data_IF_897620490080
#
_entry.id   IF_897620490080
#
_cell.length_a   1.000
_cell.length_b   1.000
_cell.length_c   1.000
_cell.angle_alpha   90.00
_cell.angle_beta   90.00
_cell.angle_gamma   90.00
#
_symmetry.space_group_name_H-M   'P 1'
#
loop_
_entity.id
_entity.type
_entity.pdbx_description
1 polymer ?
#
# COMPACT_ATOMS: atom_id res chain seq x y z
N UNK A 1 20.06 1.25 6.21
CA UNK A 1 19.27 0.82 7.27
C UNK A 1 17.41 0.89 6.60
N UNK A 2 16.53 -0.41 6.50
CA UNK A 2 15.13 -0.02 6.09
C UNK A 2 14.89 0.20 7.86
N UNK A 3 14.62 1.74 7.51
CA UNK A 3 14.80 2.22 8.81
C UNK A 3 13.32 2.18 9.87
N UNK A 4 13.47 1.00 10.66
CA UNK A 4 12.20 0.92 11.93
C UNK A 4 12.03 2.26 12.14
N UNK A 5 13.00 3.23 12.46
CA UNK A 5 12.13 4.62 12.67
C UNK A 5 12.19 5.49 11.46
N UNK A 6 11.65 4.86 10.56
CA UNK A 6 11.54 6.20 9.26
C UNK A 6 11.09 7.29 9.38
N UNK A 7 10.03 7.35 10.37
CA UNK A 7 9.68 9.13 10.22
C UNK A 7 10.37 9.79 10.97
N UNK A 8 11.59 9.41 12.21
CA UNK A 8 12.23 10.40 12.77
C UNK A 8 13.54 10.12 11.67
N UNK A 9 14.03 9.20 11.51
CA UNK A 9 15.02 9.13 10.29
C UNK A 9 15.40 10.19 8.65
N UNK A 10 13.71 10.47 8.46
CA UNK A 10 13.20 11.31 7.48
C UNK A 10 12.67 12.93 7.98
N UNK A 11 12.56 12.73 9.85
CA UNK A 11 11.62 14.03 10.06
C UNK A 11 12.44 15.40 9.56
N UNK A 12 13.45 15.69 9.30
CA UNK A 12 14.10 16.95 8.20
C UNK A 12 13.27 17.78 7.59
N UNK A 13 12.77 16.33 6.66
CA UNK A 13 12.43 16.43 5.32
C UNK A 13 11.27 16.52 5.31
N UNK A 14 10.30 15.73 6.21
CA UNK A 14 8.71 15.37 5.68
C UNK A 14 8.15 15.54 7.61
N UNK A 15 8.96 16.36 8.22
CA UNK A 15 8.17 17.18 9.68
C UNK A 15 7.04 17.73 9.95
N UNK A 16 7.37 18.76 9.01
CA UNK A 16 6.40 19.91 8.86
C UNK A 16 5.59 19.80 7.74
N UNK A 17 5.32 18.73 7.19
CA UNK A 17 4.18 17.86 6.49
C UNK A 17 2.82 17.62 6.95
N UNK A 18 1.82 17.58 6.78
CA UNK A 18 0.64 17.40 7.03
C UNK A 18 0.74 15.69 6.67
N UNK A 19 -0.55 14.75 8.07
CA UNK A 19 -0.45 13.56 7.21
C UNK A 19 -1.16 13.26 5.87
N UNK A 20 -1.93 13.65 5.62
CA UNK A 20 -2.52 13.91 3.73
C UNK A 20 -1.02 14.30 3.03
N UNK A 21 -0.35 14.56 3.40
CA UNK A 21 0.94 15.08 2.50
C UNK A 21 2.20 13.81 2.46
N UNK A 22 1.96 13.08 3.73
CA UNK A 22 2.47 12.10 3.41
C UNK A 22 2.14 10.58 3.69
N UNK A 23 2.55 9.63 2.17
CA UNK A 23 2.23 8.89 1.93
C UNK A 23 2.83 7.65 3.41
N UNK A 24 1.19 7.02 3.79
CA UNK A 24 1.58 6.24 4.58
C UNK A 24 1.62 4.95 4.21
N UNK A 25 2.22 3.56 4.64
CA UNK A 25 2.00 2.46 4.06
C UNK A 25 1.20 2.14 5.27
N UNK A 26 0.23 1.26 4.79
CA UNK A 26 -1.29 0.57 5.49
C UNK A 26 -0.87 -1.12 5.25
N UNK A 27 -1.31 -1.96 6.45
CA UNK A 27 -1.47 -2.99 6.56
C UNK A 27 -2.83 -3.19 6.58
N UNK A 28 -3.00 -4.62 5.62
CA UNK A 28 -4.82 -4.79 5.39
C UNK A 28 -4.85 -5.77 6.57
N UNK A 29 -5.85 -5.93 7.29
CA UNK A 29 -6.67 -7.24 8.15
C UNK A 29 -4.91 -7.41 8.98
N UNK A 30 -4.38 -6.59 9.35
CA UNK A 30 -2.91 -6.67 10.41
C UNK A 30 -2.57 -7.41 10.90
N UNK A 31 -3.99 -8.32 11.81
CA UNK A 31 -3.67 -9.26 12.86
C UNK A 31 -3.71 -10.52 12.30
N UNK A 32 -4.03 -10.62 11.13
CA UNK A 32 -4.61 -12.07 10.44
C UNK A 32 -3.19 -13.04 10.00
N UNK A 33 -1.60 -12.37 10.84
CA UNK A 33 -0.87 -13.36 10.31
C UNK A 33 -0.48 -14.53 10.99
N UNK A 34 -1.44 -15.20 11.88
CA UNK A 34 -1.74 -16.57 12.38
C UNK A 34 -3.43 -16.90 12.47
N UNK A 35 -3.75 -18.16 12.50
CA UNK A 35 -4.72 -18.23 12.61
C UNK A 35 -4.92 -18.84 13.86
N UNK A 36 -5.70 -18.22 15.18
CA UNK A 36 -5.63 -18.61 16.27
C UNK A 36 -7.47 -19.93 16.70
N UNK A 37 -8.00 -19.80 15.97
CA UNK A 37 -9.42 -20.56 15.93
C UNK A 37 -10.08 -20.18 14.31
N UNK A 38 -10.83 -20.72 13.46
CA UNK A 38 -11.91 -20.31 12.63
C UNK A 38 -12.84 -21.59 12.45
N UNK A 39 -13.97 -21.41 11.58
CA UNK A 39 -15.42 -22.26 11.34
C UNK A 39 -14.36 -23.06 10.56
N UNK A 40 -15.39 -24.14 9.67
CA UNK A 40 -15.00 -24.80 9.10
C UNK A 40 -14.65 -24.78 7.92
N UNK A 41 -15.07 -23.39 7.00
CA UNK A 41 -15.15 -23.11 6.06
C UNK A 41 -13.82 -21.76 6.38
N UNK A 42 -13.31 -21.56 7.44
CA UNK A 42 -12.19 -20.39 8.20
C UNK A 42 -11.10 -20.68 8.28
N UNK A 43 -10.08 -21.66 7.80
CA UNK A 43 -8.87 -22.27 7.54
C UNK A 43 -7.92 -20.62 7.29
N UNK A 44 -6.56 -21.47 7.33
CA UNK A 44 -5.27 -20.38 7.15
C UNK A 44 -5.59 -19.86 6.03
N UNK A 45 -5.79 -20.73 4.61
CA UNK A 45 -6.30 -20.37 3.47
C UNK A 45 -6.83 -19.50 3.03
N UNK A 46 -7.52 -19.08 4.04
CA UNK A 46 -8.54 -18.33 3.49
C UNK A 46 -8.84 -17.46 4.68
N UNK A 47 -7.99 -16.86 5.93
CA UNK A 47 -8.22 -16.18 6.43
C UNK A 47 -6.68 -15.25 6.81
N UNK A 48 -5.56 -15.79 6.13
CA UNK A 48 -4.41 -15.23 6.49
C UNK A 48 -4.30 -14.33 5.41
N UNK A 49 -4.50 -12.86 5.70
CA UNK A 49 -3.82 -11.57 5.08
C UNK A 49 -2.36 -11.04 4.85
N UNK A 50 -1.68 -11.93 6.20
CA UNK A 50 -0.24 -11.22 6.43
C UNK A 50 0.60 -12.42 6.76
N UNK A 51 1.40 -12.49 6.51
CA UNK A 51 2.97 -13.62 7.00
C UNK A 51 3.74 -13.26 8.01
N UNK A 52 3.48 -11.22 8.79
CA UNK A 52 4.73 -10.87 9.33
C UNK A 52 3.46 -10.26 10.85
N UNK A 53 4.11 -10.71 12.13
CA UNK A 53 3.55 -10.04 12.80
C UNK A 53 3.08 -8.67 13.40
N UNK A 54 2.55 -8.20 13.84
CA UNK A 54 1.59 -6.20 13.43
C UNK A 54 3.04 -5.75 14.03
N UNK A 55 4.37 -6.44 14.88
CA UNK A 55 5.53 -5.86 15.43
C UNK A 55 6.32 -6.03 13.75
N UNK A 56 6.58 -7.11 13.46
CA UNK A 56 7.26 -7.47 12.20
C UNK A 56 7.09 -6.03 11.15
N UNK A 57 5.62 -5.81 10.60
CA UNK A 57 5.44 -5.30 10.23
C UNK A 57 5.43 -3.29 10.37
N UNK A 58 5.59 -3.26 11.49
CA UNK A 58 5.72 -1.90 12.02
C UNK A 58 7.20 -1.64 11.76
N UNK A 59 8.16 -2.89 12.00
CA UNK A 59 9.74 -2.94 11.51
C UNK A 59 10.18 -3.06 10.17
N UNK A 60 8.89 -3.29 9.66
CA UNK A 60 8.87 -3.15 7.54
C UNK A 60 8.46 -1.95 6.96
N UNK A 61 8.18 -0.87 8.26
CA UNK A 61 7.58 1.08 7.63
C UNK A 61 6.51 0.85 7.89
N UNK A 62 5.34 -0.10 8.20
CA UNK A 62 4.06 -0.14 8.02
C UNK A 62 3.82 0.79 9.35
N UNK A 63 2.60 2.32 9.15
CA UNK A 63 2.57 2.99 10.10
C UNK A 63 0.95 2.92 10.28
N UNK A 64 -0.18 2.75 9.54
CA UNK A 64 -1.28 2.23 9.17
C UNK A 64 -1.77 0.51 9.47
N UNK A 65 -2.55 0.22 10.51
CA UNK A 65 -2.84 -0.68 10.81
C UNK A 65 -4.42 -1.21 10.87
N UNK A 66 -5.08 -1.79 9.67
CA UNK A 66 -6.23 -2.05 9.77
C UNK A 66 -6.23 -3.13 10.36
N UNK A 67 -7.40 -3.29 11.97
CA UNK A 67 -7.89 -4.34 12.47
C UNK A 67 -9.74 -4.49 12.94
N UNK A 68 -9.48 -5.20 12.50
CA UNK A 68 -11.17 -6.03 12.60
C UNK A 68 -12.00 -6.79 13.89
N UNK A 69 -12.40 -5.83 14.41
CA UNK A 69 -12.44 -6.39 16.35
C UNK A 69 -13.38 -7.08 15.89
N UNK A 70 -13.28 -8.84 16.73
CA UNK A 70 -14.27 -9.71 16.86
C UNK A 70 -14.46 -9.95 18.34
N UNK A 71 -15.28 -9.92 18.66
CA UNK A 71 -15.35 -10.27 20.24
C UNK A 71 -15.73 -11.95 20.07
N UNK A 72 -15.23 -12.88 20.45
CA UNK A 72 -15.97 -14.04 20.17
C UNK A 72 -16.09 -14.75 21.45
N UNK A 73 -17.08 -16.30 21.41
CA UNK A 73 -17.43 -16.82 22.55
C UNK A 73 -17.42 -18.13 21.59
N UNK A 74 -16.29 -18.96 22.49
CA UNK A 74 -15.86 -20.45 22.24
C UNK A 74 -16.51 -21.44 23.19
N UNK A 75 -16.96 -22.24 21.96
CA UNK A 75 -17.69 -23.56 22.74
C UNK A 75 -16.74 -24.24 23.37
N UNK A 76 -16.56 -25.13 24.61
CA UNK A 76 -15.50 -25.64 25.44
C UNK A 76 -14.89 -26.76 23.99
N UNK A 77 -15.19 -27.10 23.11
CA UNK A 77 -14.49 -28.20 22.36
C UNK A 77 -13.69 -27.08 20.95
N UNK A 78 -13.26 -25.92 20.98
CA UNK A 78 -12.14 -25.23 20.65
C UNK A 78 -11.29 -25.30 21.82
N UNK A 79 -10.45 -25.36 21.57
CA UNK A 79 -9.13 -24.98 22.20
C UNK A 79 -8.11 -23.92 21.58
N UNK A 80 -7.81 -22.74 22.19
CA UNK A 80 -7.20 -21.09 21.88
C UNK A 80 -6.10 -22.43 22.30
N UNK A 81 -4.73 -22.34 22.02
CA UNK A 81 -3.43 -22.88 21.85
C UNK A 81 -2.51 -22.29 22.69
N UNK A 82 -2.86 -20.88 22.84
CA UNK A 82 -2.01 -19.92 23.32
C UNK A 82 -2.75 -19.53 24.93
N UNK A 83 -3.88 -19.40 25.21
CA UNK A 83 -4.69 -19.21 26.31
C UNK A 83 -5.83 -20.07 26.50
N UNK A 84 -6.46 -20.51 27.75
CA UNK A 84 -7.42 -20.94 27.91
C UNK A 84 -8.81 -19.98 28.00
N UNK A 85 -8.55 -18.89 27.73
CA UNK A 85 -9.86 -18.01 27.50
C UNK A 85 -10.55 -18.59 26.22
N UNK A 86 -11.26 -18.45 26.92
CA UNK A 86 -13.11 -18.97 25.99
C UNK A 86 -13.95 -17.51 25.48
N UNK A 87 -13.18 -16.40 25.66
CA UNK A 87 -14.20 -15.32 25.45
C UNK A 87 -13.35 -14.14 25.11
N UNK A 88 -13.48 -13.22 24.29
CA UNK A 88 -12.39 -12.23 23.97
C UNK A 88 -12.46 -11.26 22.84
N UNK A 89 -11.63 -9.87 22.48
CA UNK A 89 -11.30 -9.56 21.24
C UNK A 89 -10.20 -10.10 20.71
N UNK A 90 -10.47 -10.20 19.53
CA UNK A 90 -9.78 -11.01 18.48
C UNK A 90 -9.57 -10.17 16.90
N UNK A 91 -8.57 -10.22 16.25
CA UNK A 91 -8.35 -9.99 14.88
C UNK A 91 -9.23 -10.40 13.87
N UNK A 92 -10.19 -10.38 13.29
CA UNK A 92 -11.40 -11.22 12.38
C UNK A 92 -11.12 -10.73 11.38
N UNK A 93 -10.92 -12.36 10.78
CA UNK A 93 -11.54 -12.02 9.19
C UNK A 93 -12.54 -13.21 8.61
N UNK A 94 -14.14 -12.34 8.89
CA UNK A 94 -15.60 -12.79 8.78
C UNK A 94 -16.21 -12.86 7.81
N UNK A 95 -17.03 -13.13 7.00
CA UNK A 95 -18.11 -13.16 6.13
C UNK A 95 -19.44 -13.72 6.69
N UNK A 96 -20.47 -12.78 6.54
CA UNK A 96 -21.88 -13.06 6.80
C UNK A 96 -22.26 -13.98 5.29
N UNK A 97 -21.80 -13.77 4.27
CA UNK A 97 -22.48 -14.74 3.22
C UNK A 97 -22.80 -16.11 3.31
N UNK A 98 -22.52 -17.11 4.20
CA UNK A 98 -22.77 -18.37 4.69
C UNK A 98 -24.30 -18.14 5.30
N UNK A 99 -24.73 -17.13 5.69
CA UNK A 99 -26.07 -17.15 6.37
C UNK A 99 -26.94 -17.07 5.14
N UNK A 100 -26.94 -16.56 3.72
CA UNK A 100 -27.68 -16.63 3.23
C UNK A 100 -28.42 -18.50 2.39
N UNK A 101 -27.02 -19.54 2.94
CA UNK A 101 -27.12 -20.99 2.66
C UNK A 101 -27.65 -21.52 3.98
N UNK A 102 -27.96 -21.01 5.25
CA UNK A 102 -27.97 -21.40 6.12
C UNK A 102 -26.90 -21.72 7.43
N UNK A 103 -26.00 -21.77 6.66
CA UNK A 103 -24.45 -22.23 7.40
C UNK A 103 -23.70 -20.98 8.43
N UNK A 104 -24.32 -19.63 8.88
CA UNK A 104 -23.80 -18.89 9.54
C UNK A 104 -22.76 -17.65 9.04
N UNK A 105 -22.13 -17.23 9.72
CA UNK A 105 -20.73 -16.46 9.57
C UNK A 105 -19.68 -17.40 9.28
N UNK A 106 -18.96 -17.47 8.21
CA UNK A 106 -17.84 -18.24 8.21
C UNK A 106 -16.29 -16.94 8.29
N UNK A 107 -14.96 -17.98 8.31
CA UNK A 107 -14.37 -17.22 8.48
C UNK A 107 -13.36 -17.53 9.81
N UNK A 108 -12.59 -17.27 10.25
CA UNK A 108 -11.56 -17.10 11.37
C UNK A 108 -10.96 -15.92 12.14
N UNK A 109 -10.62 -16.02 13.48
CA UNK A 109 -9.52 -15.11 14.11
C UNK A 109 -8.28 -15.05 14.00
N UNK A 110 -7.28 -14.50 14.12
CA UNK A 110 -5.59 -14.20 13.91
C UNK A 110 -5.58 -13.87 15.31
N UNK A 111 -4.79 -12.74 15.74
CA UNK A 111 -3.90 -12.59 16.99
C UNK A 111 -5.29 -11.56 17.89
N UNK A 112 -4.89 -12.16 19.53
CA UNK A 112 -5.82 -11.02 20.18
C UNK A 112 -5.50 -9.64 19.97
N UNK A 113 -6.94 -8.77 20.28
CA UNK A 113 -6.03 -7.30 20.70
C UNK A 113 -5.27 -6.96 21.96
N UNK A 114 -5.11 -8.29 22.63
CA UNK A 114 -4.16 -7.79 23.75
C UNK A 114 -2.79 -7.72 23.36
N UNK A 115 -3.15 -9.17 22.29
CA UNK A 115 -1.17 -9.05 21.44
C UNK A 115 -0.95 -7.93 20.61
N UNK A 116 -2.10 -7.75 20.44
CA UNK A 116 -1.70 -5.84 19.58
C UNK A 116 -1.36 -5.09 20.28
N UNK A 117 -2.03 -4.91 21.64
CA UNK A 117 -1.72 -3.79 22.06
C UNK A 117 0.05 -4.44 23.04
N UNK A 118 0.04 -5.41 23.10
CA UNK A 118 1.63 -5.47 23.77
C UNK A 118 2.88 -4.88 22.65
N UNK A 119 2.37 -5.63 21.10
CA UNK A 119 3.00 -5.75 20.15
C UNK A 119 3.52 -3.99 19.52
N UNK A 120 2.38 -3.30 19.49
CA UNK A 120 2.60 -1.88 19.28
C UNK A 120 3.17 -0.82 20.46
N UNK A 121 3.62 -1.24 22.30
CA UNK A 121 3.67 -0.90 23.02
C UNK A 121 5.24 -1.36 22.74
N UNK A 122 5.68 -2.58 22.64
CA UNK A 122 6.78 -3.23 22.19
C UNK A 122 7.81 -2.16 21.95
N UNK A 123 7.35 -2.05 20.08
CA UNK A 123 7.63 -1.20 19.32
C UNK A 123 7.82 0.59 19.58
N UNK A 124 7.07 1.04 20.02
CA UNK A 124 6.59 2.34 20.51
C UNK A 124 7.59 2.62 21.63
N UNK A 125 7.94 1.74 22.89
CA UNK A 125 8.89 1.66 23.43
C UNK A 125 10.18 2.58 23.22
N UNK A 126 10.81 2.00 21.75
CA UNK A 126 12.33 1.99 21.20
C UNK A 126 12.49 3.29 20.08
N UNK A 127 11.24 3.30 19.80
CA UNK A 127 10.18 3.85 18.44
C UNK A 127 9.95 4.98 18.39
N UNK A 128 10.21 6.28 18.45
CA UNK A 128 10.03 7.43 18.45
C UNK A 128 8.38 7.92 17.30
N UNK A 129 7.54 6.81 16.51
CA UNK A 129 7.00 6.99 15.43
C UNK A 129 5.31 6.79 15.77
N UNK A 130 4.50 7.54 14.68
CA UNK A 130 3.33 7.53 14.66
C UNK A 130 3.05 6.15 14.22
N UNK A 131 1.73 5.65 14.88
CA UNK A 131 1.24 4.39 14.81
C UNK A 131 -0.28 4.84 14.56
N UNK A 132 -0.95 4.89 13.49
CA UNK A 132 -2.73 4.74 13.30
C UNK A 132 -3.03 3.22 13.24
N UNK A 133 -4.20 2.80 14.26
CA UNK A 133 -5.17 1.74 14.52
C UNK A 133 -5.91 2.66 14.09
N UNK A 134 -6.90 1.35 12.94
CA UNK A 134 -8.04 1.68 12.18
C UNK A 134 -8.85 0.19 13.04
N UNK A 135 -9.91 0.63 13.83
CA UNK A 135 -10.71 -0.49 14.47
C UNK A 135 -11.82 -0.07 13.80
N UNK A 136 -12.11 -0.93 12.73
CA UNK A 136 -13.90 -1.26 11.92
C UNK A 136 -14.38 -3.18 12.47
N UNK A 137 -15.37 -3.24 11.36
CA UNK A 137 -16.11 -4.63 11.24
C UNK A 137 -16.18 -4.58 12.75
N UNK A 138 -16.50 -4.02 13.38
CA UNK A 138 -16.38 -4.69 15.34
C UNK A 138 -17.95 -5.34 15.36
N UNK A 139 -17.97 -6.88 15.61
CA UNK A 139 -18.90 -7.92 15.76
C UNK A 139 -18.75 -8.75 16.90
N UNK A 140 -19.64 -9.15 17.33
CA UNK A 140 -19.87 -10.08 18.46
C UNK A 140 -20.46 -11.35 17.98
N UNK A 141 -19.34 -12.50 18.02
CA UNK A 141 -19.45 -13.90 17.15
C UNK A 141 -19.54 -15.22 18.25
N UNK A 142 -20.83 -16.09 18.59
CA UNK A 142 -20.48 -16.92 19.07
C UNK A 142 -20.38 -17.93 18.42
N UNK A 143 -19.32 -18.84 18.17
CA UNK A 143 -18.68 -20.05 17.46
C UNK A 143 -18.80 -21.22 18.14
N UNK A 144 -19.36 -21.98 16.58
CA UNK A 144 -19.33 -23.37 16.41
C UNK A 144 -18.49 -23.65 15.89
N UNK A 145 -17.80 -24.92 15.53
CA UNK A 145 -16.92 -25.85 15.03
C UNK A 145 -17.53 -25.38 13.74
N UNK A 146 -18.44 -25.67 13.02
CA UNK A 146 -19.15 -25.42 11.94
C UNK A 146 -19.66 -24.20 11.33
N UNK A 147 -20.02 -22.75 12.02
CA UNK A 147 -20.32 -21.64 11.67
C UNK A 147 -20.35 -20.76 13.30
N UNK A 148 -20.17 -19.23 12.72
CA UNK A 148 -20.40 -18.59 14.03
C UNK A 148 -21.67 -17.83 13.39
N UNK A 149 -22.24 -16.94 15.01
CA UNK A 149 -23.69 -16.99 14.76
C UNK A 149 -23.11 -15.27 15.30
N UNK A 150 -23.96 -14.38 14.73
CA UNK A 150 -23.53 -12.67 15.37
C UNK A 150 -24.36 -12.86 16.68
N UNK A 151 -24.08 -12.13 17.81
CA UNK A 151 -24.75 -11.75 18.86
C UNK A 151 -24.95 -10.11 18.74
N UNK A 152 -25.96 -9.64 19.46
CA UNK A 152 -26.13 -7.86 19.90
C UNK A 152 -24.97 -8.01 20.43
N UNK A 153 -24.29 -6.61 19.73
CA UNK A 153 -22.91 -5.47 20.56
C UNK A 153 -23.86 -5.31 22.05
N UNK A 154 -23.20 -5.15 22.72
CA UNK A 154 -23.44 -4.42 24.10
C UNK A 154 -22.67 -4.08 24.38
N UNK A 155 -22.94 -2.58 25.52
CA UNK A 155 -22.23 -1.91 26.40
C UNK A 155 -21.35 -2.22 27.18
N UNK A 156 -20.88 -3.26 27.78
CA UNK A 156 -20.45 -4.14 28.63
C UNK A 156 -19.23 -4.95 26.94
N UNK A 157 -19.68 -5.11 26.14
CA UNK A 157 -18.28 -5.12 24.72
C UNK A 157 -17.64 -4.04 24.74
N UNK A 158 -18.58 -3.19 24.28
CA UNK A 158 -17.85 -2.41 23.55
C UNK A 158 -16.99 -1.31 24.76
N UNK A 159 -17.10 -1.16 26.06
CA UNK A 159 -16.69 -0.55 26.90
C UNK A 159 -15.43 -2.01 27.36
N UNK A 160 -15.62 -2.93 26.83
CA UNK A 160 -14.04 -3.83 27.17
C UNK A 160 -13.35 -3.87 25.83
N UNK A 161 -13.84 -3.79 25.09
CA UNK A 161 -13.24 -3.38 23.46
C UNK A 161 -11.61 -1.92 23.99
N UNK A 162 -12.56 -0.72 24.33
CA UNK A 162 -12.17 0.60 24.78
C UNK A 162 -11.29 0.60 25.69
N UNK A 163 -11.59 -0.84 26.69
CA UNK A 163 -10.39 -1.21 28.36
C UNK A 163 -9.42 -1.71 27.42
N UNK A 164 -9.04 -2.22 26.33
CA UNK A 164 -7.96 -3.05 26.04
C UNK A 164 -7.36 -2.21 25.02
N UNK A 165 -8.08 -1.17 24.09
CA UNK A 165 -7.32 -0.36 23.21
C UNK A 165 -6.56 0.54 24.31
N UNK A 166 -7.54 0.91 25.58
CA UNK A 166 -6.76 2.17 26.46
C UNK A 166 -5.56 1.72 27.23
N UNK A 167 -5.39 0.86 27.10
CA UNK A 167 -3.96 -0.04 27.69
C UNK A 167 -2.64 0.56 27.01
N UNK A 168 -2.99 0.79 25.13
CA UNK A 168 -1.79 1.70 24.51
C UNK A 168 -0.91 2.82 25.21
N UNK A 169 0.19 2.39 25.41
CA UNK A 169 0.54 3.47 25.41
C UNK A 169 1.27 4.32 24.76
N UNK A 170 1.47 5.91 25.00
CA UNK A 170 1.66 7.08 24.36
C UNK A 170 0.59 7.36 23.18
N UNK A 171 -0.40 7.50 23.66
CA UNK A 171 -1.83 7.87 22.91
C UNK A 171 -1.78 8.88 22.72
N UNK A 172 -2.20 9.70 21.66
CA UNK A 172 -2.45 10.61 20.92
C UNK A 172 -3.80 11.03 20.79
N UNK A 173 -4.42 11.34 22.17
CA UNK A 173 -6.30 11.28 22.47
C UNK A 173 -6.64 12.88 21.91
N UNK A 174 -7.80 12.56 21.72
CA UNK A 174 -8.76 13.40 21.64
C UNK A 174 -9.06 14.48 22.79
N UNK A 175 -9.30 15.39 22.45
CA UNK A 175 -8.93 16.45 24.24
C UNK A 175 -10.44 16.78 24.77
N UNK A 176 -11.60 16.53 23.87
CA UNK A 176 -12.97 16.87 24.14
C UNK A 176 -13.91 16.35 23.84
N UNK A 177 -15.21 16.07 24.86
CA UNK A 177 -15.94 15.29 24.73
C UNK A 177 -16.90 15.21 23.60
N UNK A 178 -17.19 16.15 22.55
CA UNK A 178 -17.63 16.66 21.53
C UNK A 178 -16.76 16.46 20.23
N UNK A 179 -16.26 15.72 20.29
CA UNK A 179 -15.11 15.69 18.80
C UNK A 179 -14.52 16.72 18.08
N UNK A 180 -14.44 17.60 18.84
CA UNK A 180 -13.05 18.74 18.21
C UNK A 180 -11.92 18.80 19.16
N UNK A 181 -11.47 18.84 18.71
CA UNK A 181 -9.77 19.43 18.15
C UNK A 181 -9.90 20.60 17.09
N UNK A 182 -9.33 21.73 16.99
CA UNK A 182 -9.41 22.48 16.11
C UNK A 182 -8.94 22.25 14.89
N UNK A 183 -8.78 21.29 14.46
CA UNK A 183 -8.59 20.65 13.02
C UNK A 183 -8.43 18.96 12.66
N UNK A 184 -8.95 18.59 11.84
CA UNK A 184 -8.94 17.08 11.49
C UNK A 184 -7.79 16.63 11.75
N UNK A 185 -7.65 15.18 11.64
CA UNK A 185 -5.76 14.49 11.97
C UNK A 185 -5.21 14.69 11.10
N UNK A 186 -6.03 14.77 9.63
CA UNK A 186 -4.91 14.55 8.39
C UNK A 186 -4.12 15.80 8.60
N UNK A 187 -4.44 17.16 9.38
CA UNK A 187 -4.07 18.12 9.13
C UNK A 187 -3.03 18.91 9.83
N UNK A 188 -2.67 17.23 10.70
CA UNK A 188 -1.13 17.66 11.68
C UNK A 188 -0.54 17.16 11.11
N UNK A 189 0.58 18.14 11.28
CA UNK A 189 2.03 17.84 10.57
C UNK A 189 2.30 16.49 11.59
N UNK A 190 3.17 15.79 11.17
CA UNK A 190 4.33 15.16 11.69
C UNK A 190 4.72 15.38 12.70
N UNK A 191 5.24 16.50 12.96
CA UNK A 191 6.02 17.08 13.68
C UNK A 191 5.25 16.87 15.45
N UNK A 192 3.62 17.37 15.10
CA UNK A 192 2.71 17.58 16.37
C UNK A 192 2.64 16.24 16.76
N UNK A 193 3.38 15.10 16.05
CA UNK A 193 2.52 13.43 16.39
C UNK A 193 4.08 13.24 17.45
N UNK A 194 5.18 13.83 16.57
CA UNK A 194 6.59 12.89 17.37
C UNK A 194 7.76 13.97 17.18
N UNK A 195 7.53 14.74 17.33
CA UNK A 195 8.54 15.75 16.83
C UNK A 195 9.62 16.14 18.49
N UNK A 196 9.20 15.73 19.56
CA UNK A 196 10.04 15.57 20.47
C UNK A 196 10.40 14.30 20.42
N UNK A 197 10.77 13.32 19.73
CA UNK A 197 11.36 12.25 19.45
C UNK A 197 10.39 11.01 20.38
N UNK A 198 9.53 11.43 20.61
CA UNK A 198 8.21 10.48 21.43
C UNK A 198 7.45 9.98 20.34
N UNK A 199 7.01 8.58 20.49
CA UNK A 199 5.81 8.02 19.60
C UNK A 199 4.60 8.63 20.35
N UNK A 200 3.87 8.16 19.01
CA UNK A 200 2.46 8.67 19.13
C UNK A 200 1.52 7.53 18.31
N UNK A 201 0.66 7.10 19.47
CA UNK A 201 -0.82 6.37 18.65
C UNK A 201 -2.08 6.80 18.91
N UNK A 202 -2.45 6.93 17.36
CA UNK A 202 -4.26 7.34 17.24
C UNK A 202 -4.46 5.79 17.19
N UNK A 203 -5.69 5.76 17.65
CA UNK A 203 -6.67 5.09 17.60
C UNK A 203 -8.26 5.75 16.87
N UNK A 204 -8.18 4.78 15.69
CA UNK A 204 -9.19 5.54 14.89
C UNK A 204 -10.52 4.50 14.78
N UNK A 205 -11.98 4.87 15.41
CA UNK A 205 -13.15 3.75 15.40
C UNK A 205 -14.06 4.52 13.89
N UNK A 206 -14.11 2.98 13.08
CA UNK A 206 -15.28 3.48 12.18
C UNK A 206 -16.60 2.96 12.27
N UNK A 207 -16.35 2.20 13.05
CA UNK A 207 -18.19 1.49 13.54
C UNK A 207 -18.37 2.16 14.55
N UNK A 208 -18.36 3.85 14.35
CA UNK A 208 -19.02 4.44 15.98
C UNK A 208 -20.54 4.54 15.92
N UNK A 209 -21.63 4.27 14.66
CA UNK A 209 -22.61 3.85 14.60
C UNK A 209 -23.10 2.94 15.71
N UNK A 210 -22.12 1.55 16.00
CA UNK A 210 -22.46 0.46 16.60
C UNK A 210 -21.79 0.47 18.05
N UNK A 211 -20.59 1.37 18.16
CA UNK A 211 -19.69 1.77 19.47
C UNK A 211 -20.30 3.07 20.53
N UNK A 212 -20.90 3.49 19.80
CA UNK A 212 -21.42 4.87 20.64
C UNK A 212 -20.23 6.05 20.61
N UNK A 213 -20.44 6.99 20.25
CA UNK A 213 -19.38 8.19 20.31
C UNK A 213 -18.92 8.60 21.23
N UNK A 214 -19.90 8.15 22.15
CA UNK A 214 -19.25 8.93 23.87
C UNK A 214 -18.31 8.22 24.35
N UNK A 215 -18.84 7.03 24.01
CA UNK A 215 -17.85 5.57 24.97
C UNK A 215 -16.01 6.24 23.98
N UNK A 216 -16.38 5.77 22.76
CA UNK A 216 -14.76 5.95 22.54
C UNK A 216 -14.64 7.41 22.43
N UNK A 217 -14.83 8.42 22.92
CA UNK A 217 -14.05 9.82 23.01
C UNK A 217 -13.94 10.20 24.71
N UNK A 218 -14.97 9.35 25.55
CA UNK A 218 -13.99 9.27 27.13
C UNK A 218 -12.72 8.11 27.19
N UNK A 219 -11.94 7.68 25.71
CA UNK A 219 -11.49 6.86 26.04
C UNK A 219 -10.22 8.06 25.28
N UNK A 220 -10.53 8.88 24.53
CA UNK A 220 -9.27 9.68 23.70
C UNK A 220 -9.69 9.50 22.68
N UNK A 221 -10.09 7.96 22.00
CA UNK A 221 -10.40 7.93 20.63
C UNK A 221 -10.93 8.42 19.14
N UNK A 222 -10.42 8.58 18.10
CA UNK A 222 -10.76 9.37 16.92
C UNK A 222 -12.32 8.92 16.22
N UNK A 223 -13.25 9.74 15.83
CA UNK A 223 -13.49 9.67 14.65
C UNK A 223 -13.47 9.39 13.56
N UNK A 224 -13.56 8.44 12.14
CA UNK A 224 -13.43 8.07 11.42
C UNK A 224 -13.41 8.87 10.61
N UNK A 225 -14.08 10.12 10.48
CA UNK A 225 -14.14 11.24 10.00
C UNK A 225 -13.40 12.08 9.96
N UNK A 226 -12.10 11.86 11.38
CA UNK A 226 -11.16 12.82 11.75
C UNK A 226 -10.23 12.90 10.56
N UNK A 227 -10.11 11.68 10.07
CA UNK A 227 -9.04 11.20 9.40
C UNK A 227 -9.45 11.17 8.02
N UNK A 228 -8.74 11.15 6.64
CA UNK A 228 -9.05 11.22 5.49
C UNK A 228 -7.98 10.81 4.37
N UNK A 229 -7.87 9.53 4.07
CA UNK A 229 -6.64 8.99 2.81
C UNK A 229 -6.95 8.80 1.36
N UNK A 230 -6.38 9.68 0.21
CA UNK A 230 -6.72 9.04 -0.85
C UNK A 230 -5.77 7.33 -1.03
N UNK A 231 -6.84 6.71 -0.63
CA UNK A 231 -5.68 5.16 -0.82
C UNK A 231 -5.86 4.39 -1.96
N UNK A 232 -4.41 4.09 -2.15
CA UNK A 232 -4.30 2.84 -3.26
C UNK A 232 -4.40 1.91 -2.73
N UNK A 233 -4.73 0.70 -3.25
CA UNK A 233 -4.72 -0.98 -2.53
C UNK A 233 -4.01 -2.06 -3.81
N UNK A 234 -2.98 -2.45 -2.92
CA UNK A 234 -2.02 -3.80 -3.73
C UNK A 234 -2.55 -4.74 -2.91
N UNK A 235 -3.98 -5.23 -2.22
CA UNK A 235 -4.87 -6.40 -1.79
C UNK A 235 -5.23 -7.46 -2.63
N UNK A 236 -5.44 -8.51 -2.28
CA UNK A 236 -6.80 -9.53 -2.19
C UNK A 236 -7.77 -10.12 -1.86
N UNK A 237 -9.25 -9.41 -1.95
CA UNK A 237 -9.97 -10.52 -1.33
C UNK A 237 -10.19 -11.52 -1.95
N UNK A 238 -9.95 -12.69 -1.62
CA UNK A 238 -10.49 -13.97 -2.22
C UNK A 238 -12.42 -13.71 -2.51
N UNK A 239 -12.68 -14.10 -3.74
CA UNK A 239 -13.91 -14.40 -4.30
C UNK A 239 -14.69 -15.62 -3.59
N UNK A 240 -15.71 -15.87 -3.88
CA UNK A 240 -16.52 -16.75 -3.42
C UNK A 240 -15.99 -18.09 -4.02
N UNK A 241 -15.85 -17.79 -5.64
CA UNK A 241 -14.79 -19.76 -6.30
C UNK A 241 -13.53 -19.83 -6.15
N UNK A 242 -12.32 -18.87 -5.22
CA UNK A 242 -11.63 -18.74 -5.09
C UNK A 242 -11.46 -19.49 -3.38
N UNK A 243 -12.18 -18.71 -2.51
CA UNK A 243 -12.71 -19.71 -1.46
C UNK A 243 -12.71 -20.89 -1.46
N UNK A 244 -13.64 -21.65 -2.12
CA UNK A 244 -14.00 -22.74 -2.54
C UNK A 244 -13.00 -23.65 -2.86
N UNK A 245 -12.19 -23.16 -3.63
CA UNK A 245 -11.50 -23.63 -4.79
C UNK A 245 -10.35 -24.36 -3.28
N UNK A 246 -9.87 -23.23 -2.53
CA UNK A 246 -8.76 -23.02 -1.38
C UNK A 246 -9.04 -24.07 -0.04
N UNK A 247 -10.41 -24.06 0.04
CA UNK A 247 -11.01 -25.15 1.04
C UNK A 247 -11.28 -26.81 0.41
N UNK A 248 -11.93 -27.17 -1.09
CA UNK A 248 -11.87 -28.14 -1.45
C UNK A 248 -10.80 -29.16 -2.32
N UNK A 249 -9.30 -28.43 -2.06
CA UNK A 249 -8.20 -28.79 -2.50
C UNK A 249 -6.75 -28.05 -1.88
N UNK A 250 -6.46 -28.37 -0.69
CA UNK A 250 -6.14 -28.47 0.93
C UNK A 250 -4.57 -28.04 0.38
N UNK A 251 -4.14 -29.40 -0.62
CA UNK A 251 -2.45 -29.21 -1.31
C UNK A 251 -2.61 -27.88 -2.46
N UNK A 252 -3.63 -27.20 -2.63
CA UNK A 252 -3.37 -26.32 -4.38
C UNK A 252 -3.15 -25.31 -3.58
N UNK A 253 -2.04 -24.41 -2.77
CA UNK A 253 -1.79 -22.77 -1.99
C UNK A 253 -2.12 -21.43 -3.19
N UNK A 254 -1.91 -22.39 -4.88
CA UNK A 254 -2.41 -21.37 -5.94
C UNK A 254 -3.89 -20.33 -5.48
N UNK A 255 -4.70 -20.38 -4.80
CA UNK A 255 -5.94 -20.04 -4.34
C UNK A 255 -5.80 -19.44 -2.95
N UNK A 256 -4.77 -19.59 -1.92
CA UNK A 256 -4.87 -18.90 -0.71
C UNK A 256 -4.82 -17.49 -1.23
N UNK A 257 -5.21 -16.44 0.05
CA UNK A 257 -5.44 -15.33 0.15
C UNK A 257 -3.91 -14.34 -0.09
N UNK A 258 -2.80 -15.30 0.40
CA UNK A 258 -1.45 -14.85 0.53
C UNK A 258 -1.15 -15.06 -0.66
N UNK A 259 -1.40 -16.07 -1.45
CA UNK A 259 -1.03 -16.67 -3.02
C UNK A 259 -1.71 -15.41 -3.98
N UNK A 260 -2.57 -15.14 -3.78
CA UNK A 260 -3.49 -14.48 -4.64
C UNK A 260 -2.90 -12.68 -4.32
N UNK A 261 -2.44 -12.32 -3.19
CA UNK A 261 -2.15 -11.16 -2.79
C UNK A 261 -0.71 -11.38 -3.62
N UNK A 262 0.24 -12.22 -3.03
CA UNK A 262 1.41 -12.35 -4.15
C UNK A 262 1.46 -12.30 -5.37
N UNK A 263 0.16 -12.76 -6.32
CA UNK A 263 0.46 -12.31 -7.45
C UNK A 263 -0.08 -10.91 -8.05
N UNK A 264 -1.11 -10.28 -7.00
CA UNK A 264 -1.18 -9.02 -7.27
C UNK A 264 -0.12 -8.45 -7.16
N UNK A 265 0.98 -8.28 -5.91
CA UNK A 265 1.93 -7.71 -5.75
C UNK A 265 2.68 -7.85 -7.09
N UNK A 266 3.37 -9.25 -7.60
CA UNK A 266 4.17 -9.36 -8.67
C UNK A 266 3.73 -8.56 -10.14
N UNK A 267 2.36 -8.51 -10.57
CA UNK A 267 1.19 -8.04 -11.47
C UNK A 267 1.70 -5.76 -11.22
N UNK A 268 1.39 -5.57 -10.25
CA UNK A 268 1.46 -4.41 -9.74
C UNK A 268 2.78 -3.63 -9.15
N UNK A 269 3.71 -4.14 -9.02
CA UNK A 269 4.55 -3.83 -8.28
C UNK A 269 5.64 -2.85 -9.45
N UNK A 270 5.67 -3.62 -10.39
CA UNK A 270 6.91 -2.95 -11.71
C UNK A 270 6.42 -1.62 -11.99
N UNK A 271 4.83 -1.06 -11.84
CA UNK A 271 3.84 -0.17 -12.28
C UNK A 271 3.37 0.26 -11.17
N UNK A 272 3.18 -0.03 -10.18
CA UNK A 272 2.91 1.11 -9.39
C UNK A 272 3.08 2.60 -8.78
N UNK A 273 4.51 2.52 -8.94
CA UNK A 273 4.90 4.04 -8.82
C UNK A 273 4.79 4.42 -10.28
N UNK A 274 4.86 3.77 -11.22
CA UNK A 274 4.44 4.90 -12.45
C UNK A 274 2.87 4.74 -12.42
N UNK A 275 2.18 4.61 -11.94
CA UNK A 275 0.67 4.49 -11.87
C UNK A 275 0.24 5.65 -10.42
N UNK A 276 0.87 5.78 -9.67
CA UNK A 276 1.30 6.71 -8.57
C UNK A 276 1.46 7.79 -9.62
N UNK A 277 2.84 8.21 -9.97
CA UNK A 277 2.86 9.50 -10.79
C UNK A 277 1.95 9.89 -11.92
N UNK A 278 0.99 8.78 -12.35
CA UNK A 278 -0.19 9.08 -13.41
C UNK A 278 -1.31 9.69 -12.40
N UNK A 279 -1.32 9.74 -11.35
CA UNK A 279 -2.36 10.42 -10.60
C UNK A 279 -1.79 10.70 -9.44
N UNK A 280 -0.55 11.97 -10.12
CA UNK A 280 -0.14 12.82 -9.80
C UNK A 280 1.08 13.11 -8.16
N UNK A 281 1.01 11.68 -7.69
CA UNK A 281 1.19 11.35 -6.56
C UNK A 281 0.52 11.85 -4.98
N UNK A 282 -1.12 12.41 -5.68
CA UNK A 282 -2.25 12.59 -4.56
C UNK A 282 -2.67 11.45 -3.69
N UNK A 283 -1.74 10.14 -3.81
CA UNK A 283 -2.43 9.03 -2.91
C UNK A 283 -1.14 9.58 -1.53
N UNK A 284 -1.99 9.31 -0.08
CA UNK A 284 -1.58 9.21 1.08
C UNK A 284 -1.71 8.01 1.52
N UNK A 285 -2.03 6.90 1.36
CA UNK A 285 -1.88 5.83 2.30
C UNK A 285 -1.88 4.87 0.81
N UNK A 286 -1.18 3.65 1.20
CA UNK A 286 -0.67 2.77 0.42
C UNK A 286 -1.36 1.51 1.01
N UNK A 287 -2.14 0.86 1.06
CA UNK A 287 -2.97 -0.82 1.60
C UNK A 287 -2.21 -1.88 0.81
N UNK A 288 -1.79 -2.44 1.86
CA UNK A 288 -1.01 -3.99 0.99
C UNK A 288 -1.70 -5.42 1.72
N UNK A 289 -1.70 -6.59 1.23
CA UNK A 289 -1.59 -7.74 2.17
C UNK A 289 -0.31 -8.54 1.80
N UNK A 290 0.27 -9.52 2.61
CA UNK A 290 1.40 -10.60 2.85
C UNK A 290 2.81 -9.32 2.90
N UNK A 291 2.76 -8.55 3.71
CA UNK A 291 3.97 -7.57 4.05
C UNK A 291 5.21 -8.94 4.29
N UNK A 292 6.28 -8.75 3.48
CA UNK A 292 7.47 -9.27 3.91
C UNK A 292 8.63 -8.34 3.82
N UNK A 293 8.86 -7.26 3.25
CA UNK A 293 9.94 -6.49 3.11
C UNK A 293 9.37 -5.36 3.08
N UNK A 294 10.46 -4.22 3.14
CA UNK A 294 10.19 -2.60 2.94
C UNK A 294 9.67 -2.41 1.58
N UNK A 295 9.20 -3.16 1.14
CA UNK A 295 8.81 -2.34 -0.45
C UNK A 295 7.93 -1.65 -0.08
N UNK A 296 6.94 -1.80 0.60
CA UNK A 296 6.10 -1.01 0.33
C UNK A 296 6.03 0.58 1.02
N UNK A 297 7.04 0.56 2.55
CA UNK A 297 7.84 1.55 2.96
C UNK A 297 8.84 2.01 1.48
N UNK A 298 8.96 1.40 0.54
CA UNK A 298 9.98 2.47 -0.84
C UNK A 298 9.14 2.97 -1.26
N UNK A 299 7.98 2.32 -1.78
CA UNK A 299 7.01 3.51 -2.60
C UNK A 299 6.63 4.46 -1.92
N UNK A 300 6.33 4.53 -0.93
CA UNK A 300 5.24 5.28 -0.13
C UNK A 300 6.51 6.60 0.25
N UNK A 301 7.51 6.36 0.59
CA UNK A 301 8.99 7.58 0.78
C UNK A 301 9.03 8.05 -0.59
N UNK A 302 9.31 7.50 -1.55
CA UNK A 302 9.65 8.05 -3.07
C UNK A 302 8.75 8.62 -3.43
N UNK A 303 7.26 7.95 -3.21
CA UNK A 303 6.43 9.31 -3.12
C UNK A 303 6.07 10.48 -2.90
N UNK A 304 6.53 10.52 -1.14
CA UNK A 304 6.30 11.68 -0.10
C UNK A 304 6.90 12.50 -0.47
N UNK A 305 8.57 11.73 -0.88
CA UNK A 305 9.85 12.73 -1.45
C UNK A 305 9.76 13.68 -2.45
N UNK A 306 9.59 13.03 -3.20
CA UNK A 306 8.95 13.51 -4.71
C UNK A 306 8.50 14.86 -4.74
N UNK A 307 6.68 14.35 -4.16
CA UNK A 307 5.72 15.58 -3.72
C UNK A 307 6.50 16.47 -3.12
N UNK A 308 7.33 16.56 -2.34
CA UNK A 308 8.29 17.29 -1.30
C UNK A 308 9.10 17.81 -2.60
N UNK A 309 9.78 17.65 -3.28
CA UNK A 309 10.82 18.52 -3.95
C UNK A 309 9.77 19.05 -5.20
N UNK A 310 9.48 18.29 -5.90
CA UNK A 310 7.80 19.55 -6.62
C UNK A 310 7.51 20.73 -5.76
N UNK A 311 6.92 20.34 -4.58
CA UNK A 311 6.65 21.72 -3.50
C UNK A 311 7.70 22.52 -3.34
N UNK A 312 9.21 22.54 -3.78
CA UNK A 312 10.22 23.34 -3.31
C UNK A 312 10.62 23.77 -4.71
N UNK A 313 10.38 23.77 -5.96
CA UNK A 313 10.52 23.78 -6.94
C UNK A 313 12.02 22.44 -7.35
N UNK A 314 12.14 21.63 -6.38
CA UNK A 314 13.01 20.62 -7.30
C UNK A 314 13.19 19.39 -7.69
N UNK A 315 11.92 19.39 -8.51
CA UNK A 315 11.58 18.29 -9.49
C UNK A 315 12.61 17.64 -10.48
N UNK A 316 13.41 18.74 -10.79
CA UNK A 316 14.58 17.98 -11.27
C UNK A 316 15.95 17.14 -11.06
N UNK A 317 15.32 17.81 -9.96
CA UNK A 317 16.35 16.13 -9.13
C UNK A 317 15.51 14.70 -8.72
N UNK A 318 16.30 14.00 -9.08
CA UNK A 318 15.82 12.44 -8.97
C UNK A 318 15.78 12.02 -7.43
N UNK A 319 14.47 11.52 -7.05
CA UNK A 319 14.34 11.00 -5.67
C UNK A 319 14.89 9.35 -5.64
N UNK A 320 15.56 8.98 -5.24
CA UNK A 320 15.91 7.87 -4.76
C UNK A 320 16.18 7.30 -4.06
N UNK A 321 15.17 5.97 -3.50
CA UNK A 321 14.71 5.35 -1.92
C UNK A 321 14.96 3.54 -2.75
N UNK A 322 16.16 3.51 -1.36
CA UNK A 322 16.69 2.20 -1.83
C UNK A 322 16.50 1.49 -0.37
N UNK A 323 16.36 0.30 -0.02
CA UNK A 323 15.62 -0.71 1.16
C UNK A 323 14.64 0.51 2.22
N UNK A 324 13.82 1.39 1.90
CA UNK A 324 13.44 2.17 2.77
C UNK A 324 14.20 3.26 3.56
N UNK A 325 14.95 3.62 2.89
CA UNK A 325 16.10 5.44 2.74
C UNK A 325 15.56 6.19 1.55
N UNK A 326 16.31 7.36 1.45
CA UNK A 326 16.17 8.00 0.85
C UNK A 326 17.45 8.43 0.29
N UNK A 327 18.31 7.78 -0.64
CA UNK A 327 19.99 8.25 -1.28
C UNK A 327 20.01 9.65 -1.39
N UNK A 328 21.04 10.17 -0.58
CA UNK A 328 21.39 11.53 -0.84
C UNK A 328 22.83 11.51 -1.23
N UNK A 329 23.61 10.53 -1.73
CA UNK A 329 25.09 10.25 -1.32
C UNK A 329 25.33 11.00 -3.27
N UNK A 330 25.82 12.16 -3.29
CA UNK A 330 26.37 12.89 -4.80
C UNK A 330 26.62 11.80 -5.36
N UNK A 331 27.39 11.16 -5.83
CA UNK A 331 28.16 9.78 -6.70
C UNK A 331 27.14 8.95 -7.08
N UNK A 332 25.89 8.40 -6.05
CA UNK A 332 25.07 7.58 -6.66
C UNK A 332 24.18 8.48 -7.51
N UNK A 333 23.41 9.65 -6.68
CA UNK A 333 22.54 10.98 -7.46
C UNK A 333 23.30 11.01 -9.09
N UNK A 334 24.31 10.99 -9.26
CA UNK A 334 25.19 11.56 -10.90
C UNK A 334 25.11 10.08 -11.41
N UNK A 335 25.29 9.23 -10.92
CA UNK A 335 25.46 7.59 -11.95
C UNK A 335 23.92 7.28 -12.09
N UNK A 336 23.19 7.74 -11.03
CA UNK A 336 21.23 7.22 -11.64
C UNK A 336 20.84 8.78 -12.13
N UNK A 337 21.46 9.81 -12.15
CA UNK A 337 20.92 10.73 -13.36
C UNK A 337 21.96 10.43 -14.63
N UNK A 338 23.05 10.22 -14.88
CA UNK A 338 23.43 9.18 -15.58
C UNK A 338 22.68 8.55 -16.82
N UNK A 339 21.98 7.35 -15.90
CA UNK A 339 21.21 6.53 -16.44
C UNK A 339 19.70 7.15 -17.15
N UNK A 340 19.43 7.85 -16.30
CA UNK A 340 18.37 8.56 -16.58
C UNK A 340 18.61 9.66 -18.39
N UNK A 341 19.54 9.63 -18.29
CA UNK A 341 19.44 10.65 -19.47
C UNK A 341 20.37 10.07 -20.69
N UNK A 342 21.23 9.27 -20.46
CA UNK A 342 21.30 7.99 -21.60
C UNK A 342 20.71 7.14 -21.64
N UNK A 343 19.09 6.83 -20.67
CA UNK A 343 18.62 5.53 -21.44
C UNK A 343 19.54 4.79 -20.85
N UNK A 344 20.16 4.47 -19.89
CA UNK A 344 20.69 3.20 -19.78
C UNK A 344 19.99 2.53 -18.26
N UNK A 345 20.20 0.95 -18.65
CA UNK A 345 19.75 0.21 -17.57
C UNK A 345 20.48 0.66 -16.42
N UNK A 346 19.83 0.05 -15.17
CA UNK A 346 20.82 0.18 -13.92
C UNK A 346 20.37 -0.98 -13.39
N UNK A 347 21.48 -1.67 -12.50
CA UNK A 347 21.45 -2.77 -11.64
C UNK A 347 21.19 -2.57 -10.05
N UNK A 348 20.14 -2.69 -9.53
CA UNK A 348 19.41 -2.66 -8.14
C UNK A 348 20.23 -3.01 -7.05
N UNK A 349 20.99 -2.74 -6.96
CA UNK A 349 22.51 -3.56 -6.20
C UNK A 349 22.96 -2.18 -5.13
N UNK A 350 23.75 -2.99 -3.68
CA UNK A 350 25.11 -2.20 -2.55
C UNK A 350 26.00 -1.20 -3.90
N UNK A 351 27.09 -1.85 -5.26
CA UNK A 351 27.26 -1.44 -5.65
C UNK A 351 27.06 -0.26 -6.01
N UNK A 352 25.49 0.00 -7.12
CA UNK A 352 25.34 1.21 -7.50
C UNK A 352 24.85 1.99 -6.45
N UNK A 353 24.20 1.37 -5.52
CA UNK A 353 22.97 2.13 -4.69
C UNK A 353 23.48 2.60 -3.17
N UNK A 354 24.67 1.70 -3.08
CA UNK A 354 25.50 2.09 -1.61
C UNK A 354 24.96 0.95 -0.51
N UNK A 355 25.98 0.38 0.11
CA UNK A 355 25.58 -0.81 1.02
C UNK A 355 25.33 -0.45 2.39
N UNK A 356 24.26 -1.19 2.47
CA UNK A 356 23.32 -0.88 3.53
C UNK A 356 23.46 -2.02 4.35
N UNK A 357 24.47 -2.11 5.21
CA UNK A 357 24.83 -3.77 6.35
C UNK A 357 23.16 -4.00 6.55
N UNK A 358 22.04 -4.17 5.94
CA UNK A 358 20.93 -4.79 6.13
C UNK A 358 20.64 -5.82 5.43
N UNK A 359 20.94 -7.11 6.11
CA UNK A 359 20.82 -8.32 5.49
C UNK A 359 19.63 -8.47 5.13
N UNK A 360 18.63 -7.93 5.17
CA UNK A 360 17.10 -8.14 4.96
C UNK A 360 17.25 -7.45 2.74
N UNK A 361 15.51 -8.68 2.53
CA UNK A 361 16.19 -8.21 0.94
C UNK A 361 15.19 -6.19 0.68
N UNK A 362 16.00 -5.68 -0.33
CA UNK A 362 15.94 -4.67 -0.78
C UNK A 362 14.87 -4.18 -1.67
N UNK A 363 14.35 -3.35 -2.50
CA UNK A 363 14.14 -2.79 -3.14
C UNK A 363 14.44 -1.57 -3.75
N UNK A 364 14.60 -0.64 -5.07
CA UNK A 364 14.98 0.51 -5.22
C UNK A 364 13.50 1.34 -6.03
N UNK A 365 13.10 2.35 -5.55
CA UNK A 365 12.48 3.33 -6.29
C UNK A 365 12.83 4.25 -7.01
N UNK A 366 13.01 5.07 -7.96
CA UNK A 366 13.09 6.05 -8.41
C UNK A 366 12.29 7.10 -9.15
N UNK A 367 11.87 8.33 -8.69
CA UNK A 367 11.31 8.99 -9.09
C UNK A 367 11.97 10.10 -9.86
N UNK A 368 11.20 10.88 -11.11
CA UNK A 368 12.28 11.54 -11.97
C UNK A 368 10.92 12.71 -12.75
N UNK A 369 11.19 13.64 -13.23
CA UNK A 369 10.67 14.60 -13.78
C UNK A 369 12.00 14.27 -15.43
N UNK A 370 11.11 14.59 -16.53
CA UNK A 370 11.45 15.05 -17.98
C UNK A 370 10.92 15.38 -18.63
N UNK A 371 10.99 16.44 -19.39
CA UNK A 371 9.92 16.89 -20.19
C UNK A 371 8.81 17.52 -19.43
N UNK A 372 8.45 17.51 -18.34
CA UNK A 372 7.20 17.89 -17.65
C UNK A 372 6.05 16.20 -17.09
N UNK A 373 6.73 15.16 -17.72
CA UNK A 373 6.35 14.07 -17.66
C UNK A 373 7.06 13.03 -15.99
N UNK A 374 6.21 12.72 -15.13
CA UNK A 374 6.95 12.30 -14.04
C UNK A 374 6.72 10.92 -14.26
N UNK A 375 8.44 10.34 -13.84
CA UNK A 375 8.05 8.65 -14.51
C UNK A 375 8.57 8.23 -13.22
N UNK A 376 8.12 7.04 -12.55
CA UNK A 376 8.54 6.01 -11.90
C UNK A 376 9.31 4.88 -12.46
N UNK A 377 10.14 3.89 -11.50
CA UNK A 377 11.06 3.25 -11.75
C UNK A 377 10.95 2.12 -10.62
N UNK A 378 10.67 0.98 -10.48
CA UNK A 378 10.80 0.25 -9.27
C UNK A 378 11.53 -1.19 -9.75
N UNK A 379 12.47 -1.92 -8.81
CA UNK A 379 13.29 -3.20 -9.08
C UNK A 379 13.43 -3.30 -7.94
N UNK A 380 13.08 -4.82 -7.84
CA UNK A 380 13.92 -5.55 -6.37
C UNK A 380 15.27 -5.12 -6.53
N UNK A 381 16.00 -5.96 -5.31
CA UNK A 381 17.62 -5.75 -5.42
C UNK A 381 17.94 -7.24 -6.64
N UNK A 382 18.69 -7.18 -7.29
CA UNK A 382 19.34 -7.86 -8.09
C UNK A 382 18.83 -8.00 -9.13
N UNK A 383 17.85 -6.83 -9.87
CA UNK A 383 16.98 -6.97 -10.73
C UNK A 383 17.05 -5.06 -11.18
N UNK A 384 16.67 -4.96 -12.65
CA UNK A 384 17.17 -3.75 -13.08
C UNK A 384 15.78 -2.77 -13.23
N UNK A 385 16.22 -1.60 -12.94
CA UNK A 385 15.87 0.05 -13.39
C UNK A 385 16.53 -0.10 -14.95
N UNK A 386 14.37 0.14 -15.48
CA UNK A 386 14.57 0.19 -17.11
C UNK A 386 14.19 1.81 -17.43
N UNK A 387 15.14 2.20 -17.31
CA UNK A 387 15.14 4.00 -17.95
C UNK A 387 15.17 3.85 -19.69
N UNK A 388 15.97 2.51 -20.18
CA UNK A 388 15.30 2.76 -21.61
C UNK A 388 14.02 2.76 -22.29
N UNK A 389 13.24 2.48 -21.45
CA UNK A 389 11.20 2.22 -21.83
C UNK A 389 11.16 3.44 -21.90
N UNK A 390 11.59 4.73 -21.94
CA UNK A 390 10.91 6.28 -21.53
C UNK A 390 10.32 6.27 -22.87
N UNK A 391 9.29 6.57 -23.42
CA UNK A 391 8.77 7.49 -24.29
C UNK A 391 9.25 8.97 -24.00
N UNK A 392 9.72 9.52 -25.16
CA UNK A 392 10.08 10.90 -25.24
C UNK A 392 9.66 11.61 -25.68
N UNK A 393 8.89 11.46 -27.11
CA UNK A 393 8.42 11.78 -27.22
C UNK A 393 6.91 11.50 -28.12
N UNK A 394 5.59 11.96 -28.23
CA UNK A 394 4.56 11.89 -28.80
C UNK A 394 3.74 12.43 -29.51
N UNK A 395 3.65 12.28 -30.64
CA UNK A 395 2.81 13.53 -31.41
C UNK A 395 1.41 12.62 -32.46
N UNK A 396 0.22 13.09 -32.45
CA UNK A 396 -0.63 12.58 -33.23
C UNK A 396 -1.08 13.89 -33.87
N UNK A 397 -1.33 13.59 -35.09
CA UNK A 397 -1.79 14.72 -36.31
C UNK A 397 -1.63 15.89 -35.85
N UNK A 398 0.11 16.40 -35.32
CA UNK A 398 0.82 17.59 -35.50
C UNK A 398 0.50 18.06 -34.41
N UNK A 399 -0.25 17.48 -33.11
CA UNK A 399 -0.35 17.87 -31.71
C UNK A 399 0.19 16.69 -31.11
N UNK A 400 1.11 17.49 -30.23
CA UNK A 400 1.88 17.13 -28.94
C UNK A 400 0.47 16.18 -28.27
N UNK A 401 0.33 15.34 -27.90
CA UNK A 401 -0.56 14.55 -27.17
C UNK A 401 0.15 13.71 -25.65
N UNK A 402 1.10 13.97 -25.54
CA UNK A 402 2.17 13.69 -24.29
C UNK A 402 1.70 13.96 -22.64
N UNK A 403 0.72 13.09 -22.14
CA UNK A 403 0.47 13.41 -20.86
C UNK A 403 1.04 12.46 -20.45
N UNK A 404 0.72 12.35 -18.90
CA UNK A 404 0.70 11.40 -17.97
C UNK A 404 0.24 10.24 -18.31
N UNK A 405 -1.14 10.52 -18.51
CA UNK A 405 -2.19 9.19 -18.88
C UNK A 405 -1.19 8.60 -20.43
N UNK A 406 -0.94 8.94 -21.12
CA UNK A 406 -0.58 8.62 -22.41
C UNK A 406 0.91 8.07 -22.42
N UNK A 407 1.73 8.71 -21.37
CA UNK A 407 2.93 7.90 -20.89
C UNK A 407 2.56 6.70 -20.33
N UNK A 408 1.98 6.28 -19.63
CA UNK A 408 1.63 5.23 -18.64
C UNK A 408 0.94 4.24 -19.64
N UNK A 409 0.44 4.74 -20.95
CA UNK A 409 -0.30 3.70 -21.50
C UNK A 409 0.50 3.18 -22.86
N UNK A 410 1.71 4.35 -23.25
CA UNK A 410 2.56 3.32 -24.41
C UNK A 410 3.71 2.81 -23.91
N UNK A 411 4.02 3.17 -22.62
CA UNK A 411 5.07 2.52 -21.56
C UNK A 411 4.90 0.98 -21.38
N UNK A 412 3.28 0.84 -20.90
CA UNK A 412 2.60 -0.53 -20.83
C UNK A 412 2.82 -0.88 -22.12
N UNK A 413 2.43 -0.23 -23.02
CA UNK A 413 2.29 -1.19 -24.27
C UNK A 413 3.39 -1.44 -24.97
N UNK A 414 4.50 -0.71 -24.52
CA UNK A 414 6.16 -1.17 -24.83
C UNK A 414 6.83 -2.20 -24.31
N UNK A 415 5.99 -2.53 -23.50
CA UNK A 415 6.84 -3.54 -22.69
C UNK A 415 5.70 -4.53 -22.86
N UNK A 416 4.46 -4.70 -22.59
CA UNK A 416 3.23 -5.71 -22.25
C UNK A 416 2.81 -6.38 -23.98
N UNK A 417 2.79 -5.82 -25.09
CA UNK A 417 2.08 -5.85 -26.23
C UNK A 417 3.36 -5.57 -27.25
N UNK A 418 3.17 -6.83 -28.49
CA UNK A 418 3.78 -7.16 -29.71
C UNK A 418 3.85 -5.43 -30.42
N UNK A 419 2.45 -4.93 -30.56
CA UNK A 419 2.19 -4.05 -30.89
C UNK A 419 0.99 -3.18 -30.76
N UNK A 420 1.46 -1.60 -31.11
CA UNK A 420 -0.61 -1.44 -31.00
C UNK A 420 -0.89 -0.95 -32.00
N UNK A 421 -2.40 -0.81 -32.28
CA UNK A 421 -3.20 -0.57 -33.26
C UNK A 421 -3.28 1.39 -33.11
N UNK A 422 -2.70 1.89 -33.72
CA UNK A 422 -2.87 3.78 -33.81
C UNK A 422 -4.67 3.98 -34.15
N UNK A 423 -4.84 4.33 -33.27
CA UNK A 423 -6.53 5.29 -33.71
C UNK A 423 -6.66 6.02 -32.61
N UNK A 424 -7.85 7.33 -32.81
CA UNK A 424 -8.12 7.73 -32.32
C UNK A 424 -8.86 7.27 -30.69
N UNK A 425 -9.13 5.96 -30.61
CA UNK A 425 -9.74 5.31 -29.55
C UNK A 425 -8.34 5.47 -28.47
N UNK A 426 -7.27 4.66 -29.20
CA UNK A 426 -5.99 4.09 -28.65
C UNK A 426 -5.17 5.43 -27.99
N UNK A 427 -4.55 6.23 -29.03
CA UNK A 427 -3.72 7.18 -28.83
C UNK A 427 -4.54 8.42 -28.32
N UNK A 428 -5.33 8.94 -28.19
CA UNK A 428 -6.40 10.30 -27.79
C UNK A 428 -7.37 9.98 -26.60
N UNK A 429 -8.06 8.56 -26.81
CA UNK A 429 -8.96 8.37 -25.75
C UNK A 429 -10.57 8.53 -26.64
N UNK A 430 -10.45 8.38 -27.90
CA UNK A 430 -11.45 8.06 -28.79
C UNK A 430 -11.40 9.78 -29.28
N UNK A 431 -12.97 9.48 -30.46
CA UNK A 431 -13.23 11.05 -31.68
C UNK A 431 -13.43 12.23 -30.58
N UNK A 432 -13.25 12.19 -29.36
CA UNK A 432 -13.79 13.53 -28.94
C UNK A 432 -12.52 14.27 -28.70
N UNK A 433 -11.93 13.88 -28.69
CA UNK A 433 -10.21 14.28 -28.20
C UNK A 433 -9.73 13.92 -29.33
N UNK A 434 -10.14 14.22 -31.11
CA UNK A 434 -9.22 14.52 -31.97
C UNK A 434 -8.60 15.00 -32.48
N UNK A 435 -7.43 15.81 -32.64
CA UNK A 435 -6.92 17.20 -32.82
C UNK A 435 -7.48 17.33 -34.16
N UNK A 436 -8.02 16.35 -35.20
CA UNK A 436 -7.85 16.41 -36.62
C UNK A 436 -9.17 16.07 -37.01
N UNK A 437 -10.22 16.07 -36.33
CA UNK A 437 -11.38 15.59 -37.25
C UNK A 437 -11.78 15.28 -38.30
N UNK A 438 -11.55 14.13 -38.39
CA UNK A 438 -12.34 13.70 -40.14
C UNK A 438 -11.00 13.43 -40.93
N UNK A 439 -9.75 13.85 -40.68
CA UNK A 439 -8.88 13.58 -41.20
C UNK A 439 -8.18 12.34 -40.36
N UNK A 440 -6.76 11.63 -41.39
CA UNK A 440 -6.19 10.63 -41.09
C UNK A 440 -4.59 10.87 -40.49
N UNK A 441 -4.73 10.43 -39.27
CA UNK A 441 -3.42 11.41 -38.59
C UNK A 441 -2.24 10.42 -38.87
N UNK A 442 -0.88 10.95 -38.52
CA UNK A 442 0.41 10.12 -38.37
C UNK A 442 0.60 10.55 -36.68
N UNK A 443 0.69 9.25 -36.17
CA UNK A 443 0.95 8.85 -35.27
C UNK A 443 3.15 9.01 -34.66
N UNK A 444 3.16 9.92 -34.54
CA UNK A 444 5.01 10.13 -34.49
C UNK A 444 5.46 9.76 -32.95
N UNK A 445 6.07 8.90 -32.77
CA UNK A 445 6.91 8.17 -31.20
C UNK A 445 8.36 8.43 -31.16
N UNK A 446 8.70 8.72 -30.43
CA UNK A 446 10.41 8.54 -29.82
C UNK A 446 10.37 8.12 -28.48
N UNK A 447 11.05 7.18 -28.58
CA UNK A 447 11.20 5.89 -27.57
C UNK A 447 12.96 5.81 -27.66
N UNK A 448 13.16 4.71 -26.75
CA UNK A 448 14.70 4.23 -26.85
C UNK A 448 14.13 2.60 -26.75
N UNK A 449 15.57 1.44 -27.17
CA UNK A 449 15.12 0.36 -26.87
C UNK A 449 15.87 -0.20 -25.71
N UNK A 450 16.04 -1.27 -25.45
CA UNK A 450 16.47 -1.67 -24.18
C UNK A 450 18.10 -2.00 -24.29
N UNK A 451 18.99 -0.85 -23.74
CA UNK A 451 20.22 -1.41 -23.71
C UNK A 451 20.72 -1.05 -25.03
N UNK A 452 19.78 0.21 -25.85
CA UNK A 452 20.26 0.99 -27.03
C UNK A 452 20.05 2.43 -26.73
N UNK A 453 21.74 3.04 -26.67
CA UNK A 453 21.67 4.76 -26.50
C UNK A 453 20.68 5.43 -27.74
N UNK A 454 20.43 4.89 -28.83
CA UNK A 454 20.24 5.73 -29.92
C UNK A 454 18.39 5.87 -29.42
N UNK A 455 18.25 7.00 -29.91
CA UNK A 455 16.70 7.27 -29.99
C UNK A 455 15.71 6.83 -31.60
N UNK A 456 15.08 6.21 -30.98
CA UNK A 456 14.06 5.30 -32.52
C UNK A 456 12.81 6.91 -32.74
N UNK A 457 13.12 6.71 -33.58
CA UNK A 457 11.45 7.73 -34.34
C UNK A 457 11.09 6.59 -34.98
N UNK A 458 9.59 6.65 -35.11
CA UNK A 458 8.71 5.95 -35.63
C UNK A 458 7.54 6.84 -35.89
N UNK A 459 7.01 6.62 -37.58
CA UNK A 459 5.70 7.57 -37.86
C UNK A 459 5.02 6.10 -38.54
N UNK A 460 3.41 5.99 -38.06
CA UNK A 460 2.18 4.99 -38.18
C UNK A 460 1.44 6.05 -38.32
N UNK A 461 0.87 5.58 -39.43
CA UNK A 461 -0.35 6.05 -39.99
C UNK A 461 -1.92 5.31 -39.32
N UNK A 462 -3.23 6.21 -38.65
CA UNK A 462 -3.97 5.67 -38.47
C UNK A 462 -4.70 4.94 -38.77
N UNK A 463 -4.57 3.58 -37.47
CA UNK A 463 -5.58 2.65 -38.70
C UNK A 463 -4.60 1.71 -38.99
N UNK A 464 -3.42 1.29 -38.82
CA UNK A 464 -1.61 0.32 -38.64
C UNK A 464 -1.46 0.47 -37.13
N UNK A 465 -0.90 -0.64 -36.97
CA UNK A 465 -0.02 -0.97 -36.06
C UNK A 465 1.15 -0.39 -36.08
N UNK A 466 1.66 -0.21 -34.54
CA UNK A 466 2.70 0.32 -34.25
C UNK A 466 3.66 -0.91 -33.76
N UNK A 467 4.17 -1.69 -34.30
CA UNK A 467 4.95 -2.76 -34.42
C UNK A 467 6.37 -2.21 -33.28
N UNK A 468 6.27 -2.34 -32.33
CA UNK A 468 7.80 -2.32 -31.19
C UNK A 468 9.04 -2.73 -32.09
N UNK A 469 9.90 -2.43 -32.24
CA UNK A 469 11.94 -2.63 -32.66
C UNK A 469 11.58 -4.18 -31.63
N UNK A 470 11.46 -5.53 -32.11
CA UNK A 470 12.28 -6.72 -31.65
C UNK A 470 13.57 -6.56 -31.43
N UNK A 471 14.49 -6.64 -30.75
CA UNK A 471 15.74 -7.31 -30.63
C UNK A 471 16.21 -8.19 -32.10
N UNK A 472 16.84 -7.66 -33.17
CA UNK A 472 17.18 -8.46 -34.07
C UNK A 472 18.25 -9.57 -32.94
N UNK A 473 17.39 -10.46 -33.17
CA UNK A 473 18.53 -12.13 -31.84
C UNK A 473 20.09 -12.27 -32.33
#
# INVERSE_FOLDING_TARGET
MSSPGWMQSHRHLIGDRTLSQICLPSAHDAGTYHLRFGTIGGGQNVVLTQTKSMLDQLHLGVRHLDIRATYAFLPGSFHDPLNDTRTGWYCGHYTPQGQKFGVGWQGGSGASIDELVEQVNEYTRDHGELIILKISHVVVLRHSKLWAIEDPLTLDHVTSLMRSLGQLKQLFKMTDASGGKEKPLHDYTLNEFVGTGQAAVVVVIEDLDKISADVAFEHGFWPRTSLSFNQESVTHTQGTKEAILSLLLPGNNKFTVLKLAEAVQQKRFPWLLQDLANDELTKSLIEMDKIENADLLTFCLASTIYRLYRDNDQENLPVIVYGGNLITDPAVQARVQAAIDHGESLVVDNENLIDTCDPRSKSCAVLYSQSGIIKGRWASESLVLHFEHDILYLEYGESDILTQRRYLEFLRASVEIPSLNISNQTVVGGDKNDPQKGVCKSCVIRYRLPNEREIFEKSVLEGNDLVWQKRRG
#
